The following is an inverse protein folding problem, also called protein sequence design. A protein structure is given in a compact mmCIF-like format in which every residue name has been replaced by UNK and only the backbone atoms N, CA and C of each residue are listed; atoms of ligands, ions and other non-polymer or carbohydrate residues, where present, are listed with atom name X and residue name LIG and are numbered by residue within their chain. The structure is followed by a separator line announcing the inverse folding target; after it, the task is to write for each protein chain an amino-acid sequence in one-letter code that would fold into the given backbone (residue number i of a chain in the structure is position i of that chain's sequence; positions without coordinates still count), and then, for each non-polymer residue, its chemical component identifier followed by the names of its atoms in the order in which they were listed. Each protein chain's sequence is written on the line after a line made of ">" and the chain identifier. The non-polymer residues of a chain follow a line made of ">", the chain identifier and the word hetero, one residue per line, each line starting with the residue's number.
data_IF_333240734527
#
_entry.id   IF_333240734527
#
_cell.length_a   1.000
_cell.length_b   1.000
_cell.length_c   1.000
_cell.angle_alpha   90.00
_cell.angle_beta   90.00
_cell.angle_gamma   90.00
#
_symmetry.space_group_name_H-M   'P 1'
#
loop_
_entity.id
_entity.type
_entity.pdbx_description
1 polymer ?
#
# COMPACT_ATOMS: atom_id res chain seq x y z
N UNK A 1 26.95 -8.64 -10.13
CA UNK A 1 25.34 -9.68 -11.12
C UNK A 1 24.67 -8.86 -9.85
N UNK A 2 23.74 -7.60 -10.14
CA UNK A 2 22.12 -7.99 -8.78
C UNK A 2 21.82 -9.37 -8.89
N UNK A 3 21.70 -10.06 -7.96
CA UNK A 3 20.84 -10.95 -7.85
C UNK A 3 19.37 -10.42 -8.02
N UNK A 4 18.86 -11.37 -8.87
CA UNK A 4 17.47 -10.71 -9.10
C UNK A 4 16.25 -10.93 -7.99
N UNK A 5 15.59 -10.16 -7.64
CA UNK A 5 14.84 -9.61 -6.61
C UNK A 5 13.76 -10.76 -6.95
N UNK A 6 13.93 -11.86 -5.73
CA UNK A 6 13.18 -12.75 -5.28
C UNK A 6 12.45 -12.62 -4.11
N UNK A 7 11.04 -13.14 -4.34
CA UNK A 7 10.26 -13.11 -2.99
C UNK A 7 11.66 -14.34 -1.56
N UNK A 8 11.99 -15.02 -1.74
CA UNK A 8 13.09 -15.91 -1.19
C UNK A 8 14.40 -15.19 -0.43
N UNK A 9 14.83 -14.22 -1.60
CA UNK A 9 15.56 -13.46 -1.29
C UNK A 9 15.75 -12.28 -0.05
N UNK A 10 14.51 -11.34 -0.63
CA UNK A 10 13.08 -10.43 0.44
C UNK A 10 12.98 -11.36 1.56
N UNK A 11 12.34 -12.34 1.73
CA UNK A 11 11.68 -13.50 3.10
C UNK A 11 13.26 -13.48 4.11
N UNK A 12 14.63 -13.71 3.06
CA UNK A 12 15.75 -13.73 4.11
C UNK A 12 16.32 -12.62 4.35
N UNK A 13 16.00 -11.21 3.50
CA UNK A 13 17.00 -10.28 4.38
C UNK A 13 15.92 -9.24 5.29
N UNK A 14 14.83 -9.38 4.84
CA UNK A 14 13.54 -9.12 6.31
C UNK A 14 13.24 -9.89 7.50
N UNK A 15 14.20 -11.17 7.35
CA UNK A 15 13.64 -12.24 8.66
C UNK A 15 14.36 -11.61 9.70
N UNK A 16 14.67 -10.42 10.24
CA UNK A 16 14.46 -10.00 11.30
C UNK A 16 13.50 -9.39 12.00
N UNK A 17 12.45 -8.44 10.88
CA UNK A 17 11.28 -8.00 11.10
C UNK A 17 10.38 -8.93 12.26
N UNK A 18 9.54 -8.65 12.54
CA UNK A 18 8.75 -9.70 14.10
C UNK A 18 7.48 -10.89 12.80
N UNK A 19 7.77 -11.73 13.40
CA UNK A 19 7.10 -12.58 12.84
C UNK A 19 5.42 -12.35 12.17
N UNK A 20 4.84 -11.45 13.06
CA UNK A 20 3.40 -11.52 12.57
C UNK A 20 3.15 -10.29 11.63
N UNK A 21 4.03 -9.27 11.19
CA UNK A 21 4.50 -8.49 9.86
C UNK A 21 5.09 -9.47 8.77
N UNK A 22 5.60 -10.46 8.98
CA UNK A 22 6.48 -11.53 7.74
C UNK A 22 5.24 -11.93 7.52
N UNK A 23 4.75 -12.49 8.43
CA UNK A 23 3.24 -13.50 7.96
C UNK A 23 2.51 -12.63 7.15
N UNK A 24 1.71 -11.19 7.38
CA UNK A 24 1.17 -10.22 7.18
C UNK A 24 2.14 -9.83 5.16
N UNK A 25 3.09 -9.37 5.14
CA UNK A 25 3.89 -9.20 4.21
C UNK A 25 3.74 -10.36 3.09
N UNK A 26 3.82 -12.02 3.41
CA UNK A 26 3.64 -13.26 2.87
C UNK A 26 2.35 -12.96 2.23
N UNK A 27 0.82 -12.89 2.69
CA UNK A 27 -0.20 -13.15 2.69
C UNK A 27 -0.44 -11.81 1.26
N UNK A 28 -0.51 -10.78 1.75
CA UNK A 28 -0.18 -9.48 0.66
C UNK A 28 0.46 -9.80 -0.51
N UNK A 29 1.31 -10.32 -0.10
CA UNK A 29 2.27 -10.92 -1.64
C UNK A 29 1.53 -11.55 -2.73
N UNK A 30 0.80 -13.25 -1.81
CA UNK A 30 0.04 -13.75 -2.56
C UNK A 30 -1.19 -13.06 -2.92
N UNK A 31 -2.28 -12.21 -2.46
CA UNK A 31 -3.56 -11.43 -3.07
C UNK A 31 -2.87 -10.55 -3.93
N UNK A 32 -1.78 -9.73 -3.65
CA UNK A 32 -1.14 -8.88 -5.02
C UNK A 32 -1.01 -9.59 -6.49
N UNK A 33 -0.63 -10.84 -6.09
CA UNK A 33 -0.19 -11.86 -6.82
C UNK A 33 -1.38 -12.39 -7.57
N UNK A 34 -2.19 -12.81 -7.26
CA UNK A 34 -3.85 -13.25 -7.42
C UNK A 34 -3.89 -12.11 -8.39
N UNK A 35 -4.39 -10.68 -7.52
CA UNK A 35 -5.58 -9.58 -8.38
C UNK A 35 -4.13 -9.13 -9.27
N UNK A 36 -2.87 -9.30 -9.54
CA UNK A 36 -2.42 -8.30 -10.51
C UNK A 36 -2.86 -9.42 -11.86
N UNK A 37 -2.48 -11.00 -11.86
CA UNK A 37 -3.21 -11.82 -12.81
C UNK A 37 -4.39 -11.64 -13.08
N UNK A 38 -5.02 -11.62 -12.22
CA UNK A 38 -6.79 -11.15 -12.61
C UNK A 38 -6.61 -9.98 -14.00
N UNK A 39 -5.72 -8.65 -13.35
CA UNK A 39 -6.08 -7.70 -14.02
C UNK A 39 -4.88 -6.87 -14.94
N UNK A 40 -4.61 -8.10 -15.52
CA UNK A 40 -2.88 -7.63 -16.47
C UNK A 40 -1.78 -7.37 -16.29
N UNK A 41 -1.81 -7.09 -14.84
CA UNK A 41 -0.59 -6.76 -14.25
C UNK A 41 0.29 -7.63 -14.09
N UNK A 42 1.72 -7.77 -13.85
CA UNK A 42 2.91 -8.81 -13.94
C UNK A 42 2.71 -9.45 -12.42
N UNK A 43 2.05 -10.94 -12.42
CA UNK A 43 1.89 -11.34 -11.03
C UNK A 43 3.26 -11.18 -10.39
N UNK A 44 4.57 -11.46 -10.39
CA UNK A 44 5.49 -10.77 -9.76
C UNK A 44 5.98 -9.75 -9.58
N UNK A 45 5.98 -8.63 -10.05
CA UNK A 45 5.47 -7.23 -9.82
C UNK A 45 4.77 -6.97 -8.76
N UNK A 46 3.07 -7.91 -8.71
CA UNK A 46 2.36 -7.62 -8.05
C UNK A 46 3.22 -8.15 -6.51
N UNK A 47 3.64 -9.27 -6.93
CA UNK A 47 3.67 -9.91 -5.58
C UNK A 47 4.84 -9.46 -4.58
N UNK A 48 6.24 -9.09 -5.58
CA UNK A 48 7.23 -8.31 -4.89
C UNK A 48 6.79 -6.93 -3.87
N UNK A 49 6.00 -6.02 -5.08
CA UNK A 49 5.69 -4.88 -4.62
C UNK A 49 4.87 -5.23 -3.20
N UNK A 50 3.95 -6.13 -3.07
CA UNK A 50 3.14 -6.71 -1.89
C UNK A 50 3.39 -6.99 -0.70
N UNK A 51 5.02 -7.31 -1.36
CA UNK A 51 5.87 -8.02 0.20
C UNK A 51 6.68 -6.73 0.44
N UNK A 52 6.66 -5.68 -0.19
CA UNK A 52 7.80 -4.93 0.90
C UNK A 52 7.05 -3.75 0.73
N UNK A 53 5.33 -3.70 0.73
CA UNK A 53 4.74 -2.31 1.26
C UNK A 53 4.92 -1.65 2.54
N UNK A 54 5.05 -2.64 3.62
CA UNK A 54 5.44 -2.48 5.17
C UNK A 54 6.41 -2.79 5.33
N UNK A 55 7.62 -2.46 4.84
CA UNK A 55 8.62 -3.36 5.64
C UNK A 55 9.35 -2.47 7.05
N UNK A 56 9.11 -1.71 6.58
CA UNK A 56 8.79 0.22 7.61
C UNK A 56 8.10 -0.06 8.96
N UNK A 57 6.83 -0.93 8.79
CA UNK A 57 6.04 -0.50 9.60
C UNK A 57 5.65 -0.56 11.06
N UNK A 58 7.10 -1.29 10.99
CA UNK A 58 7.31 -2.21 12.89
C UNK A 58 7.68 -1.28 13.02
N UNK A 59 8.25 0.61 13.08
CA UNK A 59 9.34 1.36 13.30
C UNK A 59 8.07 2.10 14.06
N UNK A 60 8.95 2.89 14.69
CA UNK A 60 7.85 3.88 15.88
C UNK A 60 7.97 4.68 15.37
N UNK A 61 7.10 5.98 15.48
CA UNK A 61 6.27 6.38 14.74
C UNK A 61 7.31 8.18 15.32
N UNK A 62 7.57 8.26 15.94
CA UNK A 62 9.15 8.98 16.62
C UNK A 62 10.11 9.24 15.06
N UNK A 63 10.55 7.90 15.37
CA UNK A 63 11.61 7.32 14.41
C UNK A 63 11.45 7.49 12.88
N UNK A 64 10.02 7.07 12.64
CA UNK A 64 9.84 7.57 11.05
C UNK A 64 9.55 8.95 10.58
N UNK A 65 9.02 10.00 11.65
CA UNK A 65 9.46 10.98 11.48
C UNK A 65 10.62 11.34 11.25
N UNK A 66 11.38 10.96 12.08
CA UNK A 66 13.03 11.50 12.25
C UNK A 66 13.79 11.10 10.38
N UNK A 67 13.74 9.59 10.25
CA UNK A 67 14.17 9.43 9.21
C UNK A 67 14.21 9.92 7.61
N UNK A 68 12.46 10.36 8.07
CA UNK A 68 11.53 11.01 6.15
C UNK A 68 12.31 11.94 6.37
N UNK A 69 12.81 13.06 7.67
CA UNK A 69 13.33 14.51 7.69
C UNK A 69 14.61 14.29 7.20
N UNK A 70 15.85 13.43 8.14
CA UNK A 70 17.34 12.96 7.20
C UNK A 70 16.98 12.96 6.27
N UNK A 71 16.02 11.72 5.19
CA UNK A 71 16.47 11.56 3.74
C UNK A 71 15.89 12.24 2.78
N UNK A 72 15.53 13.94 3.53
CA UNK A 72 15.03 14.74 2.51
C UNK A 72 13.68 14.30 1.73
N UNK A 73 12.85 13.85 2.60
CA UNK A 73 11.93 13.49 2.14
C UNK A 73 10.82 14.50 2.41
N UNK A 74 9.46 15.00 1.38
CA UNK A 74 8.40 16.01 1.91
C UNK A 74 7.84 15.67 3.03
N UNK A 75 7.72 16.08 3.55
CA UNK A 75 6.66 15.56 5.23
C UNK A 75 5.34 16.55 4.66
N UNK A 76 4.36 16.01 4.32
CA UNK A 76 2.81 16.75 4.53
C UNK A 76 2.88 16.80 5.96
N UNK A 77 1.52 18.16 6.65
CA UNK A 77 1.52 18.25 7.92
C UNK A 77 0.31 17.72 8.86
N UNK A 78 -0.12 16.14 7.60
CA UNK A 78 -1.25 15.50 8.15
C UNK A 78 -0.25 14.15 8.49
N UNK A 79 0.97 13.88 7.90
CA UNK A 79 2.20 12.78 8.22
C UNK A 79 2.90 13.67 9.36
N UNK A 80 3.33 14.74 9.57
CA UNK A 80 3.62 14.81 10.80
C UNK A 80 2.44 14.73 12.08
N UNK A 81 1.55 15.09 11.90
CA UNK A 81 0.35 14.52 12.95
C UNK A 81 0.16 13.11 13.13
N UNK A 82 0.80 12.10 11.61
CA UNK A 82 0.26 10.51 11.78
C UNK A 82 1.44 10.31 11.24
N UNK A 83 2.74 9.98 11.76
CA UNK A 83 3.82 9.88 11.60
C UNK A 83 4.11 8.32 10.87
N UNK A 84 3.23 7.92 11.47
CA UNK A 84 3.09 5.94 10.39
C UNK A 84 2.64 6.12 8.94
N UNK A 85 2.16 7.20 8.75
CA UNK A 85 1.51 7.05 7.11
C UNK A 85 2.78 6.97 6.26
N UNK A 86 3.80 7.35 7.18
CA UNK A 86 5.44 7.46 6.82
C UNK A 86 6.00 6.51 6.21
N UNK A 87 5.42 5.31 6.97
CA UNK A 87 6.40 4.07 6.67
C UNK A 87 6.32 3.63 5.46
N UNK A 88 5.11 3.48 4.06
CA UNK A 88 5.89 3.54 2.63
C UNK A 88 5.84 4.58 2.32
N UNK A 89 6.46 5.39 2.14
CA UNK A 89 7.41 6.63 1.50
C UNK A 89 9.12 5.87 1.90
N UNK A 90 8.89 5.29 3.47
CA UNK A 90 10.39 5.22 3.62
C UNK A 90 10.62 3.83 3.22
N UNK A 91 9.48 2.70 3.40
CA UNK A 91 10.03 1.43 2.51
C UNK A 91 10.45 1.24 0.98
N UNK A 92 9.41 2.40 0.75
CA UNK A 92 9.86 2.64 -0.84
C UNK A 92 11.37 3.22 -1.02
N UNK A 93 11.76 4.08 -0.37
CA UNK A 93 13.24 4.75 0.08
C UNK A 93 14.40 3.63 0.33
N UNK A 94 13.91 3.00 1.40
CA UNK A 94 14.66 1.59 1.79
C UNK A 94 15.17 0.43 0.39
N UNK A 95 13.79 -0.14 -0.26
CA UNK A 95 13.64 -0.82 -1.38
C UNK A 95 14.80 -0.12 -2.24
N UNK A 96 14.92 1.00 -2.74
CA UNK A 96 15.49 1.97 -3.47
C UNK A 96 16.78 1.66 -3.55
N UNK A 97 17.31 1.94 -2.30
CA UNK A 97 18.85 2.32 -1.50
C UNK A 97 19.17 1.09 -1.47
N UNK A 98 18.81 -0.05 -0.81
CA UNK A 98 19.34 -0.96 -0.11
C UNK A 98 19.07 -2.44 -1.34
N UNK A 99 18.13 -2.62 -2.06
CA UNK A 99 17.96 -3.65 -2.77
C UNK A 99 17.87 -3.37 -4.32
N UNK A 100 18.35 -1.62 -4.43
CA UNK A 100 18.91 -1.68 -6.06
C UNK A 100 17.30 -1.35 -6.96
N UNK A 101 16.08 -1.18 -5.71
CA UNK A 101 14.53 -1.46 -6.81
C UNK A 101 14.75 -0.14 -7.76
N UNK A 102 14.35 -0.42 -8.79
CA UNK A 102 14.48 1.30 -9.83
C UNK A 102 12.53 1.40 -10.55
N UNK A 103 12.26 0.02 -10.42
CA UNK A 103 10.67 -0.25 -11.29
C UNK A 103 9.95 1.01 -10.40
N UNK A 104 9.89 2.60 -10.65
CA UNK A 104 9.27 3.44 -10.43
C UNK A 104 7.46 2.74 -9.82
N UNK A 105 7.21 2.28 -10.42
CA UNK A 105 5.55 2.35 -10.23
C UNK A 105 5.67 0.93 -9.20
N UNK A 106 6.21 0.25 -8.82
CA UNK A 106 6.43 -0.45 -7.68
C UNK A 106 6.77 0.13 -6.99
N UNK A 107 7.99 1.17 -6.70
CA UNK A 107 8.34 2.36 -5.38
C UNK A 107 7.15 3.26 -5.22
N UNK A 108 6.30 3.31 -6.32
CA UNK A 108 4.97 4.51 -6.38
C UNK A 108 3.93 3.77 -5.50
N UNK A 109 3.68 2.48 -6.07
CA UNK A 109 2.52 1.26 -5.24
C UNK A 109 2.99 0.81 -3.75
N UNK A 110 4.37 1.01 -3.40
CA UNK A 110 5.23 1.06 -1.87
C UNK A 110 4.68 1.99 -1.07
N UNK A 111 5.10 3.38 -1.88
CA UNK A 111 4.69 4.66 -0.94
C UNK A 111 3.25 4.94 -1.09
N UNK A 112 2.27 4.53 -1.90
CA UNK A 112 0.88 4.83 -1.86
C UNK A 112 0.09 4.14 -1.63
N UNK A 113 0.50 2.99 -0.71
CA UNK A 113 -0.61 1.97 -0.62
C UNK A 113 -1.07 2.23 0.91
N UNK A 114 -1.20 2.82 1.64
CA UNK A 114 -1.92 3.79 2.67
C UNK A 114 -2.73 4.80 2.68
N UNK A 115 -2.53 5.40 1.95
CA UNK A 115 -3.33 6.78 1.17
C UNK A 115 -4.17 6.43 -0.15
N UNK A 116 -3.30 5.78 -0.89
CA UNK A 116 -3.74 6.05 -2.41
C UNK A 116 -3.09 7.84 -3.03
N UNK A 117 -3.36 7.91 -4.44
CA UNK A 117 -3.16 8.74 -4.78
C UNK A 117 -4.13 9.06 -5.92
N UNK A 118 -4.41 10.59 -6.95
CA UNK A 118 -4.86 10.48 -8.21
C UNK A 118 -4.00 9.53 -9.19
N UNK A 119 -4.55 9.42 -10.05
CA UNK A 119 -3.89 8.48 -10.67
C UNK A 119 -3.50 7.35 -10.68
N UNK A 120 -3.68 6.61 -9.33
CA UNK A 120 -2.85 5.43 -9.61
C UNK A 120 -3.41 4.59 -10.30
N UNK A 121 -1.89 3.86 -10.90
CA UNK A 121 -2.03 2.69 -12.18
C UNK A 121 -2.40 1.05 -11.34
N UNK A 122 -2.65 0.00 -11.93
CA UNK A 122 -3.04 -1.20 -11.90
C UNK A 122 -2.20 -1.87 -10.98
N UNK A 123 -1.07 -1.70 -11.19
CA UNK A 123 -0.35 -2.18 -9.69
C UNK A 123 0.05 -1.29 -8.43
N UNK A 124 -0.99 -0.64 -8.56
CA UNK A 124 -0.33 0.46 -7.56
C UNK A 124 -2.11 0.33 -6.57
N UNK A 125 -3.28 0.13 -7.37
CA UNK A 125 -4.82 -0.16 -6.87
C UNK A 125 -4.32 -1.81 -6.09
N UNK A 126 -3.66 -2.68 -7.21
CA UNK A 126 -3.74 -4.38 -6.60
C UNK A 126 -3.03 -4.12 -5.45
N UNK A 127 -1.96 -3.43 -4.94
CA UNK A 127 -1.13 -3.53 -3.92
C UNK A 127 -2.16 -2.96 -2.48
N UNK A 128 -2.20 -1.81 -3.06
CA UNK A 128 -3.36 -1.05 -2.67
C UNK A 128 -4.63 -2.24 -1.75
N UNK A 129 -5.26 -2.75 -2.49
CA UNK A 129 -5.99 -3.86 -2.49
C UNK A 129 -5.66 -4.96 -1.58
N UNK A 130 -4.88 -5.61 -1.90
CA UNK A 130 -4.27 -6.62 -1.34
C UNK A 130 -3.95 -6.45 0.05
N UNK A 131 -3.80 -5.49 0.77
CA UNK A 131 -2.94 -4.94 1.65
C UNK A 131 -4.18 -5.26 2.59
N UNK A 132 -5.57 -4.39 1.89
CA UNK A 132 -7.00 -4.28 2.67
C UNK A 132 -7.72 -5.69 2.87
N UNK A 133 -7.14 -6.80 2.27
CA UNK A 133 -8.46 -7.76 1.82
C UNK A 133 -7.60 -8.83 2.60
N UNK A 134 -6.21 -8.76 3.48
CA UNK A 134 -5.61 -9.43 3.98
C UNK A 134 -6.47 -10.17 5.03
N UNK A 135 -7.14 -11.39 5.10
CA UNK A 135 -8.20 -12.18 6.26
C UNK A 135 -7.71 -11.78 7.33
N UNK A 136 -6.60 -11.70 7.64
CA UNK A 136 -6.94 -11.69 9.10
C UNK A 136 -7.04 -9.66 9.61
N UNK A 137 -7.15 -9.11 8.53
CA UNK A 137 -7.76 -7.94 8.74
C UNK A 137 -9.72 -7.93 8.41
N UNK A 138 -9.97 -8.95 8.39
CA UNK A 138 -11.58 -9.68 8.40
C UNK A 138 -12.31 -8.97 9.19
N UNK A 139 -13.31 -7.85 9.37
CA UNK A 139 -13.81 -7.60 10.99
C UNK A 139 -13.50 -5.95 11.12
N UNK A 140 -12.06 -6.33 10.73
CA UNK A 140 -11.60 -4.55 10.74
C UNK A 140 -11.81 -3.03 9.76
N UNK A 141 -13.05 -3.96 8.74
CA UNK A 141 -13.73 -2.97 7.64
C UNK A 141 -14.75 -3.10 7.95
N UNK A 142 -15.88 -2.68 9.01
CA UNK A 142 -17.52 -2.99 8.94
C UNK A 142 -18.03 -1.96 7.77
N UNK A 143 -18.81 -3.02 7.10
CA UNK A 143 -19.54 -2.82 5.51
C UNK A 143 -18.91 -2.88 4.86
N UNK A 144 -17.48 -3.62 4.78
CA UNK A 144 -17.01 -3.82 3.49
C UNK A 144 -17.02 -5.71 2.65
N UNK A 145 -17.22 -6.52 4.18
CA UNK A 145 -17.46 -7.66 3.30
C UNK A 145 -17.76 -8.23 1.86
N UNK A 146 -18.32 -7.54 1.36
CA UNK A 146 -18.26 -7.35 -0.05
C UNK A 146 -16.92 -7.06 -1.55
N UNK A 147 -15.93 -6.32 -0.45
CA UNK A 147 -14.56 -5.95 -1.13
C UNK A 147 -14.15 -6.80 -2.02
N UNK A 148 -14.03 -8.03 -1.13
CA UNK A 148 -12.92 -8.77 -2.08
C UNK A 148 -13.68 -9.43 -3.48
N UNK A 149 -15.11 -9.47 -3.41
CA UNK A 149 -15.54 -9.72 -4.78
C UNK A 149 -15.83 -8.95 -5.67
N UNK A 150 -15.88 -7.78 -5.33
CA UNK A 150 -16.29 -6.67 -5.63
C UNK A 150 -14.30 -5.99 -6.36
N UNK A 151 -13.51 -6.61 -6.03
CA UNK A 151 -12.30 -6.32 -6.37
C UNK A 151 -11.62 -7.39 -7.76
N UNK A 152 -12.30 -8.56 -7.46
CA UNK A 152 -12.15 -9.30 -8.76
C UNK A 152 -13.13 -8.77 -10.12
N UNK A 153 -14.47 -7.98 -9.68
CA UNK A 153 -14.85 -7.76 -10.55
C UNK A 153 -15.38 -5.79 -11.59
N UNK A 154 -14.56 -5.28 -10.35
CA UNK A 154 -14.16 -3.94 -10.74
C UNK A 154 -13.28 -3.55 -9.70
N UNK A 155 -11.71 -3.35 -10.35
CA UNK A 155 -10.41 -2.62 -9.52
C UNK A 155 -10.70 -1.25 -9.49
N UNK A 156 -11.34 -0.72 -10.04
CA UNK A 156 -11.53 0.84 -9.93
C UNK A 156 -12.91 0.98 -8.56
N UNK A 157 -13.92 0.42 -8.80
CA UNK A 157 -15.08 0.57 -7.47
C UNK A 157 -14.45 -0.21 -6.39
N UNK A 158 -13.74 -1.08 -5.97
CA UNK A 158 -13.47 -1.56 -4.90
C UNK A 158 -12.77 -0.65 -4.42
N UNK A 159 -11.18 -0.18 -5.09
CA UNK A 159 -10.43 0.99 -4.90
C UNK A 159 -11.71 1.98 -3.88
N UNK A 160 -12.13 2.67 -5.05
CA UNK A 160 -13.16 3.76 -4.57
C UNK A 160 -13.96 3.50 -3.22
N UNK A 161 -14.47 2.18 -3.14
CA UNK A 161 -15.34 1.52 -2.13
C UNK A 161 -14.62 1.86 -0.68
N UNK A 162 -13.53 1.33 -1.16
CA UNK A 162 -12.18 1.20 0.35
C UNK A 162 -12.34 2.83 0.98
N UNK A 163 -11.84 3.48 -0.05
CA UNK A 163 -11.35 4.88 -0.04
C UNK A 163 -12.32 5.78 0.80
N UNK A 164 -13.75 5.42 0.12
CA UNK A 164 -14.92 6.09 0.94
C UNK A 164 -15.25 5.70 2.00
N UNK A 165 -14.89 4.47 2.49
CA UNK A 165 -15.04 3.85 3.81
C UNK A 165 -14.08 4.61 4.60
N UNK A 166 -12.94 4.80 4.11
CA UNK A 166 -11.83 5.17 4.80
C UNK A 166 -12.21 6.83 5.51
N UNK A 167 -12.54 7.14 4.29
CA UNK A 167 -12.53 8.66 4.64
C UNK A 167 -13.98 9.00 5.43
N UNK A 168 -14.93 8.08 5.83
CA UNK A 168 -16.08 8.43 6.25
C UNK A 168 -15.77 7.77 7.98
N UNK A 169 -14.94 6.61 7.81
CA UNK A 169 -14.39 6.23 9.64
C UNK A 169 -13.65 7.56 9.87
N UNK A 170 -12.40 7.97 9.24
CA UNK A 170 -11.51 9.14 9.80
C UNK A 170 -12.32 10.22 10.05
N UNK A 171 -13.63 10.84 9.46
CA UNK A 171 -14.38 11.84 9.27
C UNK A 171 -15.03 11.89 11.11
N UNK A 172 -15.68 10.16 11.39
CA UNK A 172 -16.59 9.62 12.37
C UNK A 172 -15.49 9.75 13.62
N UNK A 173 -14.17 9.77 13.62
CA UNK A 173 -13.06 9.51 14.55
C UNK A 173 -12.58 10.94 14.72
N UNK A 174 -13.16 12.00 13.83
CA UNK A 174 -12.40 13.28 14.07
C UNK A 174 -10.68 13.21 13.49
N UNK A 175 -10.25 12.13 12.39
CA UNK A 175 -9.42 11.82 12.45
C UNK A 175 -8.57 13.06 10.97
N UNK A 176 -7.66 12.88 10.70
CA UNK A 176 -7.22 14.15 9.68
C UNK A 176 -6.88 12.93 8.51
N UNK A 177 -7.35 13.66 7.01
CA UNK A 177 -7.28 12.60 6.05
C UNK A 177 -6.73 13.36 4.96
N UNK A 178 -5.52 12.54 4.93
CA UNK A 178 -4.24 13.03 3.63
C UNK A 178 -5.11 13.70 2.54
N UNK A 179 -4.48 14.56 1.70
CA UNK A 179 -4.90 15.16 0.86
C UNK A 179 -5.24 14.08 -0.52
N UNK A 180 -3.57 13.47 -0.64
CA UNK A 180 -3.58 12.11 -1.60
C UNK A 180 -5.26 11.22 -1.71
N UNK A 181 -5.86 11.09 -0.27
CA UNK A 181 -7.11 10.12 -0.24
C UNK A 181 -7.75 10.90 -0.84
N UNK A 182 -7.95 12.12 -0.91
CA UNK A 182 -9.31 13.14 -1.47
C UNK A 182 -8.71 12.84 -3.14
N UNK A 183 -8.07 13.36 -3.53
CA UNK A 183 -7.30 13.04 -4.77
C UNK A 183 -7.78 12.14 -5.51
N UNK A 184 -7.24 10.91 -4.99
CA UNK A 184 -7.29 8.93 -5.49
C UNK A 184 -9.18 8.66 -5.57
N UNK A 185 -10.19 9.29 -4.47
CA UNK A 185 -11.35 9.20 -4.71
C UNK A 185 -11.89 9.96 -5.90
N UNK A 186 -11.64 11.35 -5.31
CA UNK A 186 -12.30 12.43 -7.12
C UNK A 186 -11.61 11.77 -8.42
N UNK A 187 -10.08 11.23 -8.55
CA UNK A 187 -10.02 10.73 -9.89
C UNK A 187 -10.98 9.51 -10.06
N UNK A 188 -11.28 8.44 -9.21
CA UNK A 188 -11.54 7.07 -9.03
C UNK A 188 -13.24 7.53 -9.70
N UNK A 189 -14.26 8.49 -8.82
CA UNK A 189 -15.05 9.06 -9.33
C UNK A 189 -15.30 9.24 -10.69
N UNK A 190 -14.37 10.23 -11.40
CA UNK A 190 -14.14 10.61 -12.95
C UNK A 190 -14.06 9.17 -13.18
N UNK A 191 -13.32 8.61 -13.50
CA UNK A 191 -13.10 7.02 -14.05
C UNK A 191 -14.52 6.13 -14.05
N UNK A 192 -15.37 6.37 -12.41
CA UNK A 192 -16.15 5.25 -12.64
C UNK A 192 -17.37 5.63 -13.34
N UNK A 193 -17.61 7.30 -13.37
CA UNK A 193 -19.52 7.61 -13.83
C UNK A 193 -19.29 7.76 -15.41
N UNK A 194 -18.35 7.10 -15.92
CA UNK A 194 -17.70 7.19 -17.47
C UNK A 194 -18.02 5.79 -17.98
N UNK A 195 -18.19 4.92 -17.18
CA UNK A 195 -19.01 3.37 -17.36
C UNK A 195 -20.68 3.60 -17.42
#
# INVERSE_FOLDING_TARGET
>A
MAESLSLEALRRHFSHLPQGLLNHLERVSQLARQLAARWEVNPERGALAGFLHDVARAEDPAWLLAQARELGLVVHPVEEAVPVLLHGPLAATQVERELGLKDQEMLAAITWHSTGHGGMSRLEQVVFLADKLDPEKEGYYPGLAGLPALAEEDLDRAVLRYIQWQINHLLEQGGMIHPASIEAHNDLIRRTRGR
#
